data_IF_104138914605
#
_entry.id   IF_104138914605
#
_cell.length_a   1.000
_cell.length_b   1.000
_cell.length_c   1.000
_cell.angle_alpha   90.00
_cell.angle_beta   90.00
_cell.angle_gamma   90.00
#
_symmetry.space_group_name_H-M   'P 1'
#
loop_
_entity.id
_entity.type
_entity.pdbx_description
1 polymer ?
#
# COMPACT_ATOMS: atom_id res chain seq x y z
N UNK A 1 18.78 -0.64 -68.08
CA UNK A 1 19.66 -1.54 -67.30
C UNK A 1 20.07 -1.50 -66.18
N UNK A 2 20.19 -0.38 -65.50
CA UNK A 2 20.40 -0.03 -63.67
C UNK A 2 19.41 -0.62 -63.07
N UNK A 3 18.08 -1.01 -63.04
CA UNK A 3 17.13 -1.53 -62.62
C UNK A 3 16.66 -2.96 -62.59
N UNK A 4 17.20 -3.69 -63.54
CA UNK A 4 17.69 -5.48 -63.13
C UNK A 4 18.59 -5.62 -62.27
N UNK A 5 19.74 -5.09 -62.12
CA UNK A 5 20.95 -5.65 -60.87
C UNK A 5 20.59 -5.54 -59.73
N UNK A 6 19.85 -4.47 -59.05
CA UNK A 6 19.10 -4.45 -58.02
C UNK A 6 18.27 -5.13 -57.36
N UNK A 7 17.24 -5.95 -58.03
CA UNK A 7 16.82 -7.05 -57.47
C UNK A 7 17.03 -8.53 -57.87
N UNK A 8 18.28 -8.28 -58.53
CA UNK A 8 18.67 -9.85 -59.03
C UNK A 8 19.76 -9.55 -57.29
N UNK A 9 20.44 -8.52 -57.11
CA UNK A 9 21.43 -8.72 -55.97
C UNK A 9 20.32 -9.30 -54.19
N UNK A 10 19.12 -8.50 -54.61
CA UNK A 10 18.66 -8.59 -53.16
C UNK A 10 17.73 -9.93 -53.17
N UNK A 11 17.64 -10.39 -54.26
CA UNK A 11 17.10 -12.07 -54.14
C UNK A 11 17.93 -13.25 -53.76
N UNK A 12 19.48 -12.36 -54.28
CA UNK A 12 20.78 -13.66 -53.81
C UNK A 12 21.10 -13.68 -52.57
N UNK A 13 21.06 -12.10 -51.75
CA UNK A 13 21.17 -11.97 -50.20
C UNK A 13 20.29 -12.71 -49.67
N UNK A 14 18.76 -12.64 -49.53
CA UNK A 14 18.01 -13.29 -49.00
C UNK A 14 17.68 -14.90 -49.33
N UNK A 15 18.36 -15.21 -50.49
CA UNK A 15 18.26 -17.10 -50.52
C UNK A 15 19.82 -17.17 -49.54
N UNK A 16 21.07 -16.45 -49.70
CA UNK A 16 22.36 -16.94 -48.97
C UNK A 16 22.17 -17.05 -47.46
N UNK A 17 20.99 -16.05 -46.79
CA UNK A 17 20.82 -16.27 -45.38
C UNK A 17 19.78 -17.05 -45.02
N UNK A 18 18.94 -17.53 -45.78
CA UNK A 18 17.91 -18.46 -45.56
C UNK A 18 18.61 -19.99 -45.58
N UNK A 19 19.64 -19.93 -46.74
CA UNK A 19 20.64 -21.10 -47.06
C UNK A 19 21.73 -21.86 -45.90
N UNK A 20 21.99 -20.00 -45.39
CA UNK A 20 23.28 -20.63 -43.82
C UNK A 20 22.73 -20.52 -42.57
N UNK A 21 21.52 -20.52 -42.28
CA UNK A 21 20.72 -20.20 -40.86
C UNK A 21 19.67 -22.04 -40.81
N UNK A 22 20.19 -22.89 -41.45
CA UNK A 22 19.35 -24.27 -41.53
C UNK A 22 20.93 -25.13 -41.05
N UNK A 23 20.98 -25.16 -39.74
CA UNK A 23 21.70 -26.02 -39.24
C UNK A 23 20.92 -27.39 -39.74
N UNK A 24 21.26 -28.74 -40.06
CA UNK A 24 20.55 -30.03 -40.59
C UNK A 24 20.70 -30.55 -39.23
N UNK A 25 19.29 -30.25 -38.33
CA UNK A 25 18.99 -31.20 -37.14
C UNK A 25 19.17 -32.27 -37.32
N UNK A 26 20.36 -32.99 -36.37
CA UNK A 26 21.09 -34.43 -36.68
C UNK A 26 19.90 -35.29 -36.49
N UNK A 27 19.86 -36.66 -37.01
CA UNK A 27 18.32 -37.32 -37.38
C UNK A 27 19.24 -38.28 -35.82
N UNK A 28 18.39 -38.16 -34.73
CA UNK A 28 18.71 -39.10 -33.05
C UNK A 28 18.04 -40.18 -34.27
N UNK A 29 18.41 -41.31 -33.77
CA UNK A 29 18.21 -42.66 -33.87
C UNK A 29 17.27 -42.80 -32.98
N UNK A 30 16.44 -43.71 -33.54
CA UNK A 30 15.27 -44.14 -32.58
C UNK A 30 16.18 -45.20 -31.43
N UNK A 31 16.01 -44.54 -30.23
CA UNK A 31 16.43 -45.25 -28.47
C UNK A 31 14.78 -46.30 -29.15
N UNK A 32 15.09 -47.53 -29.26
CA UNK A 32 14.17 -48.77 -29.18
C UNK A 32 14.18 -49.10 -27.38
N UNK A 33 13.17 -48.46 -27.10
CA UNK A 33 12.43 -48.29 -26.08
C UNK A 33 11.26 -47.81 -25.95
N UNK A 34 10.25 -48.76 -26.36
CA UNK A 34 8.64 -48.03 -26.54
C UNK A 34 8.09 -48.32 -25.49
N UNK A 35 7.80 -47.32 -24.37
CA UNK A 35 7.44 -47.10 -23.33
C UNK A 35 6.07 -46.66 -23.79
N UNK A 36 4.56 -47.17 -23.68
CA UNK A 36 3.57 -47.78 -24.49
C UNK A 36 2.91 -45.75 -24.99
N UNK A 37 2.83 -45.73 -25.89
CA UNK A 37 2.09 -44.16 -26.48
C UNK A 37 1.23 -43.86 -25.84
N UNK A 38 1.25 -42.58 -24.49
CA UNK A 38 -0.03 -41.95 -23.75
C UNK A 38 -0.83 -41.41 -25.44
N UNK A 39 -1.78 -42.27 -25.77
CA UNK A 39 -2.58 -41.64 -26.89
C UNK A 39 -3.76 -41.03 -26.37
N UNK A 40 -3.44 -40.03 -24.82
CA UNK A 40 -4.44 -39.07 -24.34
C UNK A 40 -3.73 -38.09 -25.09
N UNK A 41 -5.25 -36.73 -24.63
CA UNK A 41 -4.30 -35.23 -24.94
C UNK A 41 -3.67 -35.56 -24.01
N UNK A 42 -2.50 -34.58 -24.58
CA UNK A 42 -1.42 -33.83 -23.57
C UNK A 42 -2.32 -32.31 -22.97
N UNK A 43 -2.44 -33.24 -21.65
CA UNK A 43 -2.89 -31.78 -21.11
C UNK A 43 -2.30 -31.18 -20.22
N UNK A 44 -1.67 -30.38 -19.33
CA UNK A 44 -0.84 -29.41 -18.77
C UNK A 44 -0.94 -30.00 -17.54
N UNK A 45 -0.03 -30.68 -16.85
CA UNK A 45 0.48 -31.04 -15.21
C UNK A 45 0.28 -29.36 -14.62
N UNK A 46 -1.12 -28.99 -14.01
CA UNK A 46 -1.54 -28.42 -12.74
C UNK A 46 -0.62 -28.90 -11.72
N UNK A 47 -0.24 -27.59 -10.83
CA UNK A 47 0.59 -27.78 -9.59
C UNK A 47 -1.08 -28.50 -8.87
N UNK A 48 -0.87 -29.10 -7.71
CA UNK A 48 -1.20 -29.55 -6.59
C UNK A 48 -2.68 -28.20 -6.10
N UNK A 49 -3.48 -28.08 -5.23
CA UNK A 49 -4.29 -27.33 -4.82
C UNK A 49 -3.29 -27.08 -3.49
N UNK A 50 -2.99 -25.61 -3.10
CA UNK A 50 -2.66 -25.59 -1.72
C UNK A 50 -3.42 -25.66 -0.59
N UNK A 51 -3.22 -25.88 0.68
CA UNK A 51 -3.94 -25.42 1.81
C UNK A 51 -4.63 -23.97 1.70
N UNK A 52 -5.28 -23.38 2.65
CA UNK A 52 -5.46 -22.15 2.79
C UNK A 52 -5.03 -21.58 3.66
N UNK A 53 -4.21 -20.39 3.35
CA UNK A 53 -3.53 -19.51 4.45
C UNK A 53 -4.35 -18.13 5.37
N UNK A 54 -5.34 -18.39 5.31
CA UNK A 54 -6.54 -17.49 5.62
C UNK A 54 -7.95 -17.78 5.46
N UNK A 55 -8.59 -17.37 6.45
CA UNK A 55 -10.08 -18.20 6.73
C UNK A 55 -10.99 -16.81 5.79
N UNK A 56 -11.86 -16.90 5.88
CA UNK A 56 -12.64 -16.64 4.37
C UNK A 56 -12.64 -14.47 5.07
N UNK A 57 -12.35 -13.60 4.17
CA UNK A 57 -12.64 -12.17 4.55
C UNK A 57 -13.78 -12.10 4.92
N UNK A 58 -14.20 -11.49 6.06
CA UNK A 58 -15.25 -11.13 6.85
C UNK A 58 -15.28 -9.08 6.46
N UNK A 59 -15.99 -8.64 6.33
CA UNK A 59 -15.83 -6.72 6.40
C UNK A 59 -15.44 -6.34 7.98
N UNK A 60 -15.00 -5.59 7.92
CA UNK A 60 -14.72 -5.33 9.69
C UNK A 60 -15.08 -3.39 10.32
N UNK A 61 -15.98 -3.51 9.11
CA UNK A 61 -16.83 -2.18 9.83
C UNK A 61 -18.23 -2.33 9.53
N UNK A 62 -19.12 -3.49 10.31
CA UNK A 62 -20.17 -3.84 10.36
C UNK A 62 -21.52 -2.59 10.37
N UNK A 63 -21.22 -1.66 11.22
CA UNK A 63 -21.74 -0.74 11.37
C UNK A 63 -21.96 0.26 9.57
N UNK A 64 -20.83 0.29 8.99
CA UNK A 64 -20.82 1.31 7.56
C UNK A 64 -21.48 0.08 6.90
N UNK A 65 -21.84 -1.38 6.53
CA UNK A 65 -22.22 -2.02 5.81
C UNK A 65 -23.88 -1.77 5.49
N UNK A 66 -24.28 -1.18 6.74
CA UNK A 66 -26.02 -0.85 7.10
C UNK A 66 -26.27 0.47 6.48
N UNK A 67 -24.82 1.42 6.50
CA UNK A 67 -25.35 2.96 6.71
C UNK A 67 -25.48 3.50 5.17
N UNK A 68 -26.21 4.18 4.62
CA UNK A 68 -26.93 4.84 3.40
C UNK A 68 -25.96 6.23 3.34
N UNK A 69 -25.44 6.83 4.31
CA UNK A 69 -24.74 8.36 4.44
C UNK A 69 -23.81 8.51 5.53
N UNK A 70 -23.44 9.37 5.29
CA UNK A 70 -21.51 9.75 6.59
C UNK A 70 -22.83 10.13 7.93
N UNK A 71 -23.72 10.25 8.25
CA UNK A 71 -24.44 11.27 8.82
C UNK A 71 -24.68 9.64 10.12
N UNK A 72 -25.03 8.62 9.22
CA UNK A 72 -25.14 7.56 10.56
C UNK A 72 -24.27 6.67 10.94
N UNK A 73 -22.86 7.81 9.98
CA UNK A 73 -21.41 6.92 11.22
C UNK A 73 -21.65 7.73 12.27
N UNK A 74 -20.57 7.19 13.40
CA UNK A 74 -20.25 8.31 14.43
C UNK A 74 -19.86 9.22 13.60
N UNK A 75 -19.36 10.61 14.89
CA UNK A 75 -19.01 11.23 14.67
C UNK A 75 -17.37 11.12 15.12
N UNK A 76 -16.13 11.67 14.18
CA UNK A 76 -14.84 11.54 14.83
C UNK A 76 -15.07 12.43 16.05
N UNK A 77 -14.09 12.13 16.93
CA UNK A 77 -13.44 12.24 18.25
C UNK A 77 -13.77 14.28 18.12
N UNK A 78 -14.43 14.42 19.23
CA UNK A 78 -14.21 15.78 19.40
C UNK A 78 -12.81 17.00 19.13
N UNK A 79 -12.25 16.38 19.98
CA UNK A 79 -10.33 17.06 19.66
C UNK A 79 -9.82 16.74 18.53
N UNK A 80 -9.86 16.04 17.96
CA UNK A 80 -9.57 15.56 16.64
C UNK A 80 -10.16 15.89 15.31
N UNK A 81 -11.36 17.11 15.55
CA UNK A 81 -11.84 17.87 14.75
C UNK A 81 -10.93 18.36 13.57
N UNK A 82 -11.15 18.54 12.32
CA UNK A 82 -10.35 19.32 11.48
C UNK A 82 -10.80 21.07 11.79
N UNK A 83 -9.68 22.14 10.93
CA UNK A 83 -10.03 22.99 11.07
C UNK A 83 -10.81 23.68 10.48
N UNK A 84 -11.98 24.52 10.91
CA UNK A 84 -13.05 25.21 10.25
C UNK A 84 -12.84 26.39 10.44
N UNK A 85 -12.43 27.74 9.35
CA UNK A 85 -12.45 27.13 7.77
C UNK A 85 -10.98 26.26 7.99
N UNK A 86 -10.83 25.72 6.47
CA UNK A 86 -9.94 24.60 6.66
C UNK A 86 -8.42 25.52 6.17
N UNK A 87 -7.55 25.10 6.26
CA UNK A 87 -6.21 25.45 6.31
C UNK A 87 -6.21 26.08 4.73
N UNK A 88 -5.64 27.31 4.67
CA UNK A 88 -4.77 27.59 3.32
C UNK A 88 -4.17 26.71 2.64
N UNK A 89 -3.08 26.32 3.13
CA UNK A 89 -2.36 25.25 2.55
C UNK A 89 -3.21 24.25 1.72
N UNK A 90 -3.00 23.50 0.72
CA UNK A 90 -3.69 22.49 0.38
C UNK A 90 -3.08 21.27 0.81
N UNK A 91 -3.36 20.35 1.43
CA UNK A 91 -3.24 18.90 2.08
C UNK A 91 -3.55 17.60 1.59
N UNK A 92 -3.07 17.44 0.04
CA UNK A 92 -3.89 16.03 -0.24
C UNK A 92 -2.91 14.85 0.65
N UNK A 93 -3.68 14.07 0.74
CA UNK A 93 -2.95 12.82 0.85
C UNK A 93 -3.33 11.62 0.14
N UNK A 94 -2.32 11.05 -0.54
CA UNK A 94 -2.41 9.91 -1.07
C UNK A 94 -1.92 8.47 -0.72
N UNK A 95 -3.31 7.91 -0.86
CA UNK A 95 -2.97 6.32 -0.25
C UNK A 95 -3.07 5.68 -1.20
N UNK A 96 -2.02 4.40 -2.02
CA UNK A 96 -1.84 3.70 -3.13
C UNK A 96 -2.48 2.48 -2.32
N UNK A 97 -3.66 1.84 -3.04
CA UNK A 97 -4.36 0.64 -3.11
C UNK A 97 -4.06 -0.48 -4.22
N UNK A 98 -3.42 -1.51 -3.89
CA UNK A 98 -3.58 -2.47 -4.48
C UNK A 98 -4.33 -4.01 -4.33
N UNK A 99 -4.20 -4.24 -3.31
CA UNK A 99 -5.19 -5.34 -2.05
C UNK A 99 -5.07 -5.56 -0.82
N UNK A 100 -6.13 -6.01 -0.37
CA UNK A 100 -6.69 -6.30 1.07
C UNK A 100 -7.30 -5.15 1.36
N UNK A 101 -8.68 -4.95 1.55
CA UNK A 101 -9.93 -4.37 1.33
C UNK A 101 -10.14 -3.92 2.96
N UNK A 102 -9.62 -4.82 3.94
CA UNK A 102 -9.79 -4.35 4.88
C UNK A 102 -8.36 -3.63 5.79
N UNK A 103 -7.36 -3.51 5.34
CA UNK A 103 -6.21 -2.43 5.59
C UNK A 103 -6.77 -1.39 5.04
N UNK A 104 -6.97 -1.24 3.66
CA UNK A 104 -7.87 -0.22 3.17
C UNK A 104 -8.22 0.80 4.07
N UNK A 105 -9.48 0.02 4.32
CA UNK A 105 -10.79 0.69 5.14
C UNK A 105 -10.14 0.99 6.32
N UNK A 106 -8.81 0.53 7.26
CA UNK A 106 -8.46 0.63 8.32
C UNK A 106 -7.60 2.12 8.26
N UNK A 107 -7.15 2.18 7.37
CA UNK A 107 -5.76 3.82 7.25
C UNK A 107 -6.62 4.48 7.44
N UNK A 108 -8.07 4.44 6.19
CA UNK A 108 -8.51 5.55 5.98
C UNK A 108 -9.51 6.20 7.14
N UNK A 109 -10.20 5.41 7.62
CA UNK A 109 -10.74 5.54 9.06
C UNK A 109 -9.75 6.06 10.14
N UNK A 110 -8.32 5.73 9.89
CA UNK A 110 -7.66 5.81 11.21
C UNK A 110 -7.25 7.37 10.96
N UNK A 111 -6.87 7.78 9.76
CA UNK A 111 -6.64 9.17 9.21
C UNK A 111 -7.88 10.17 9.80
N UNK A 112 -9.16 9.98 8.87
CA UNK A 112 -10.31 10.51 9.59
C UNK A 112 -10.15 10.93 10.88
N UNK A 113 -10.36 9.81 11.78
CA UNK A 113 -9.84 9.90 12.85
C UNK A 113 -9.46 10.56 13.71
N UNK A 114 -8.33 10.41 13.08
CA UNK A 114 -7.12 11.44 13.38
C UNK A 114 -7.13 12.46 12.78
N UNK A 115 -7.94 13.33 12.50
CA UNK A 115 -8.30 14.59 11.74
C UNK A 115 -7.74 15.08 10.72
N UNK A 116 -7.90 14.09 9.93
CA UNK A 116 -7.19 14.46 8.43
C UNK A 116 -8.88 15.13 7.86
N UNK A 117 -9.29 15.88 7.29
CA UNK A 117 -10.66 15.94 6.43
C UNK A 117 -10.29 15.10 5.01
N UNK A 118 -11.55 14.54 5.33
CA UNK A 118 -11.93 13.40 4.05
C UNK A 118 -11.61 13.85 2.76
N UNK A 119 -12.38 14.93 2.47
CA UNK A 119 -12.19 15.90 1.44
C UNK A 119 -10.97 15.87 0.89
N UNK A 120 -9.37 15.85 1.67
CA UNK A 120 -8.50 15.57 1.37
C UNK A 120 -7.47 14.16 1.25
N UNK A 121 -8.32 13.29 1.11
CA UNK A 121 -7.62 11.91 1.10
C UNK A 121 -8.19 11.21 0.12
N UNK A 122 -6.78 11.13 -0.77
CA UNK A 122 -7.36 10.02 -2.13
C UNK A 122 -6.77 8.64 -2.20
N UNK A 123 -7.83 8.56 -2.40
CA UNK A 123 -7.20 6.59 -2.62
C UNK A 123 -7.40 6.40 -4.11
N UNK A 124 -5.91 5.98 -4.11
CA UNK A 124 -5.20 6.08 -5.49
C UNK A 124 -5.56 3.68 -5.56
N UNK A 125 -6.62 3.62 -6.67
CA UNK A 125 -7.09 2.79 -6.90
C UNK A 125 -5.79 1.82 -8.09
N UNK A 126 -4.79 1.23 -7.38
CA UNK A 126 -4.09 0.29 -8.15
C UNK A 126 -3.86 -0.73 -7.79
N UNK A 127 -5.20 -1.38 -8.72
CA UNK A 127 -5.61 -2.85 -8.89
C UNK A 127 -5.21 -3.70 -10.18
N UNK A 128 -5.60 -2.73 -11.18
CA UNK A 128 -5.09 -3.22 -12.29
C UNK A 128 -6.81 -4.21 -13.18
N UNK A 129 -7.82 -3.97 -12.14
CA UNK A 129 -8.80 -4.41 -12.61
C UNK A 129 -9.92 -3.91 -13.40
N UNK A 130 -9.58 -2.46 -14.04
CA UNK A 130 -10.26 -1.60 -14.71
C UNK A 130 -11.37 -1.09 -13.70
N UNK A 131 -12.78 -1.16 -14.52
CA UNK A 131 -13.82 -0.33 -13.91
C UNK A 131 -14.43 -1.36 -12.32
N UNK A 132 -13.64 -2.62 -12.39
CA UNK A 132 -14.84 -3.59 -12.11
C UNK A 132 -15.13 -3.46 -10.64
N UNK A 133 -14.51 -2.86 -10.10
CA UNK A 133 -14.88 -2.22 -8.48
C UNK A 133 -15.94 -1.33 -8.57
N UNK A 134 -15.53 -0.24 -9.34
CA UNK A 134 -16.45 1.03 -9.45
C UNK A 134 -17.70 0.50 -10.01
N UNK A 135 -17.82 -1.19 -10.91
CA UNK A 135 -19.21 -1.58 -11.50
C UNK A 135 -19.87 -2.15 -10.18
N UNK A 136 -19.00 -2.69 -9.15
CA UNK A 136 -19.61 -3.68 -7.59
C UNK A 136 -19.16 -5.46 -8.77
N UNK A 137 -18.37 -5.36 -9.30
CA UNK A 137 -18.29 -7.02 -9.60
C UNK A 137 -17.32 -8.02 -9.34
N UNK A 138 -16.72 -7.44 -8.44
CA UNK A 138 -15.36 -8.21 -7.41
C UNK A 138 -16.40 -8.40 -6.23
N UNK A 139 -15.96 -9.89 -6.19
CA UNK A 139 -16.50 -10.15 -4.62
C UNK A 139 -15.71 -10.06 -3.63
N UNK A 140 -15.90 -9.94 -2.30
CA UNK A 140 -15.57 -9.33 -0.98
C UNK A 140 -14.08 -10.31 -0.56
N UNK A 141 -14.17 -11.47 -1.51
CA UNK A 141 -12.95 -11.94 -1.14
C UNK A 141 -11.98 -12.23 -2.20
N UNK A 142 -12.06 -11.69 -3.36
CA UNK A 142 -11.24 -11.19 -4.27
C UNK A 142 -9.88 -9.94 -3.95
N UNK A 143 -9.08 -10.23 -3.85
CA UNK A 143 -8.13 -10.04 -3.11
C UNK A 143 -8.06 -8.52 -3.93
N UNK A 144 -8.36 -8.26 -5.24
CA UNK A 144 -7.62 -6.44 -5.43
C UNK A 144 -9.92 -5.64 -5.38
N UNK A 145 -10.49 -6.31 -4.59
CA UNK A 145 -12.01 -5.66 -4.25
C UNK A 145 -11.78 -4.10 -3.30
N UNK A 146 -12.20 -3.55 -3.61
CA UNK A 146 -12.72 -2.38 -3.67
C UNK A 146 -13.66 -1.64 -3.43
N UNK A 147 -14.73 -1.27 -2.42
CA UNK A 147 -16.07 -1.11 -2.24
C UNK A 147 -15.93 0.85 -2.58
N UNK A 148 -16.22 1.26 -4.14
CA UNK A 148 -16.56 3.01 -4.81
C UNK A 148 -17.42 3.60 -3.52
N UNK A 149 -18.18 2.61 -3.34
CA UNK A 149 -19.66 3.36 -2.04
C UNK A 149 -19.18 3.77 -0.75
N UNK A 150 -18.65 3.19 -0.27
CA UNK A 150 -17.82 2.84 0.92
C UNK A 150 -17.28 4.11 0.94
N UNK A 151 -16.45 4.49 0.10
CA UNK A 151 -15.44 5.32 0.30
C UNK A 151 -15.78 6.69 0.00
N UNK A 152 -17.23 6.91 -0.95
CA UNK A 152 -17.41 8.00 -1.36
C UNK A 152 -18.32 8.36 -0.32
N UNK A 153 -19.18 7.50 0.28
CA UNK A 153 -19.74 7.64 1.76
C UNK A 153 -19.03 7.92 3.41
N UNK A 154 -17.75 7.15 3.08
CA UNK A 154 -16.89 8.52 4.18
C UNK A 154 -15.77 9.76 3.60
N UNK A 155 -16.44 9.77 2.56
CA UNK A 155 -16.03 11.50 1.96
C UNK A 155 -14.92 11.58 1.47
N UNK A 156 -14.48 10.39 1.02
CA UNK A 156 -12.77 10.37 0.29
C UNK A 156 -12.92 10.52 -1.49
N UNK A 157 -11.96 11.22 -1.67
CA UNK A 157 -11.62 11.10 -3.37
C UNK A 157 -11.16 9.50 -3.46
N UNK A 158 -11.39 9.15 -4.74
CA UNK A 158 -10.89 8.08 -5.64
C UNK A 158 -10.28 8.22 -7.22
N UNK A 159 -8.66 7.90 -6.88
CA UNK A 159 -8.43 8.25 -8.47
C UNK A 159 -7.83 6.47 -9.05
N UNK A 160 -8.58 6.55 -10.18
CA UNK A 160 -8.18 5.70 -10.84
C UNK A 160 -7.19 5.00 -11.42
N UNK A 161 -6.08 4.18 -11.25
CA UNK A 161 -4.68 3.85 -12.15
C UNK A 161 -5.60 3.17 -13.98
N UNK A 162 -5.23 3.43 -14.79
CA UNK A 162 -5.87 3.13 -15.93
C UNK A 162 -5.40 1.52 -16.42
N UNK A 163 -4.50 1.14 -15.61
CA UNK A 163 -3.61 -0.42 -15.24
C UNK A 163 -2.94 0.01 -14.03
N UNK A 164 -2.16 -1.63 -13.97
CA UNK A 164 -1.50 -1.95 -12.43
C UNK A 164 0.10 -1.41 -12.67
N UNK A 165 -0.01 -0.35 -11.60
CA UNK A 165 1.69 0.09 -11.42
C UNK A 165 2.43 -0.48 -10.83
N UNK A 166 3.72 -0.44 -11.13
CA UNK A 166 4.68 -0.59 -9.85
C UNK A 166 4.93 0.24 -8.77
N UNK A 167 5.66 -0.09 -8.07
CA UNK A 167 5.44 1.21 -7.02
C UNK A 167 5.82 2.40 -7.39
N UNK A 168 7.51 2.63 -8.20
CA UNK A 168 7.86 3.86 -8.51
C UNK A 168 7.14 4.46 -9.66
N UNK A 169 6.15 3.62 -10.64
CA UNK A 169 5.17 3.92 -11.59
C UNK A 169 3.77 4.98 -10.87
N UNK A 170 3.71 4.03 -9.73
CA UNK A 170 2.33 4.77 -8.62
C UNK A 170 2.79 6.25 -8.00
N UNK A 171 4.16 6.18 -7.71
CA UNK A 171 4.83 7.03 -6.89
C UNK A 171 5.45 8.47 -8.33
N UNK A 172 5.03 8.03 -9.36
CA UNK A 172 5.20 9.09 -10.53
C UNK A 172 3.76 9.05 -10.43
N UNK A 173 2.75 8.94 -10.58
CA UNK A 173 1.41 8.89 -10.70
C UNK A 173 0.72 9.78 -9.69
N UNK A 174 1.25 9.99 -8.63
CA UNK A 174 1.11 11.08 -7.47
C UNK A 174 1.53 11.73 -7.46
N UNK A 175 2.85 12.14 -8.00
CA UNK A 175 3.83 13.20 -8.99
C UNK A 175 3.43 14.14 -9.61
N UNK A 176 2.89 13.18 -10.78
CA UNK A 176 1.64 13.72 -12.10
C UNK A 176 0.82 14.56 -11.42
N UNK A 177 -0.27 13.38 -10.75
CA UNK A 177 -1.19 14.07 -9.90
C UNK A 177 -1.04 15.64 -9.32
N UNK A 178 -0.10 15.60 -8.44
CA UNK A 178 0.06 16.62 -7.74
C UNK A 178 0.37 17.91 -8.98
N UNK A 179 1.31 17.74 -10.21
CA UNK A 179 1.13 18.75 -10.56
C UNK A 179 -0.12 19.31 -11.56
N UNK A 180 -0.78 18.26 -12.37
CA UNK A 180 -2.01 18.57 -12.44
C UNK A 180 -2.54 19.56 -12.10
N UNK A 181 -2.84 19.37 -10.73
CA UNK A 181 -3.74 19.49 -9.84
C UNK A 181 -3.14 20.82 -8.81
N UNK A 182 -1.91 21.35 -9.53
CA UNK A 182 -1.17 22.30 -9.05
C UNK A 182 -0.80 22.46 -7.39
N UNK A 183 -0.59 21.18 -6.82
CA UNK A 183 -0.27 20.88 -5.61
C UNK A 183 1.02 21.12 -5.52
N UNK A 184 1.67 21.76 -4.40
CA UNK A 184 3.20 22.39 -4.48
C UNK A 184 3.56 21.50 -3.71
N UNK A 185 2.85 20.50 -2.72
CA UNK A 185 2.94 19.74 -1.74
C UNK A 185 2.18 18.57 -2.15
N UNK A 186 2.35 17.35 -1.48
CA UNK A 186 1.41 16.23 -1.20
C UNK A 186 1.81 15.70 -0.10
N UNK A 187 0.72 14.90 0.68
CA UNK A 187 1.34 13.85 1.56
C UNK A 187 0.92 12.45 0.63
N UNK A 188 1.84 11.43 1.40
CA UNK A 188 1.49 10.06 0.51
C UNK A 188 1.56 9.29 2.28
N UNK A 189 0.70 8.14 2.00
CA UNK A 189 0.98 7.36 2.95
C UNK A 189 0.56 5.81 2.46
N UNK A 190 1.26 4.79 3.45
CA UNK A 190 1.15 2.82 2.84
C UNK A 190 -0.30 2.93 3.32
N UNK A 191 -0.80 1.79 2.93
CA UNK A 191 -2.36 0.95 3.11
C UNK A 191 -2.18 0.38 4.27
N UNK A 192 -1.50 -0.17 4.71
CA UNK A 192 -0.84 -0.92 5.55
C UNK A 192 -0.91 -0.67 6.91
N UNK A 193 -1.65 0.68 7.68
CA UNK A 193 -1.37 1.10 8.41
C UNK A 193 -2.19 1.41 9.51
N UNK A 194 -2.40 1.68 10.97
CA UNK A 194 -3.31 1.94 11.64
C UNK A 194 -2.55 3.63 12.04
N UNK A 195 -3.20 4.56 12.55
CA UNK A 195 -3.01 5.87 12.83
C UNK A 195 -3.74 6.28 14.20
N UNK A 196 -3.16 7.05 14.79
CA UNK A 196 -3.46 7.84 16.11
C UNK A 196 -3.03 8.65 16.44
N UNK A 197 -3.81 9.82 16.51
CA UNK A 197 -2.80 11.10 17.38
C UNK A 197 -2.43 10.73 18.46
N UNK A 198 -1.83 11.80 19.10
CA UNK A 198 -1.11 11.86 20.72
C UNK A 198 -2.20 11.95 22.07
N UNK A 199 -2.99 10.79 21.78
CA UNK A 199 -3.89 11.42 23.50
C UNK A 199 -3.06 11.25 24.61
N UNK A 200 -1.80 9.91 24.49
CA UNK A 200 -1.16 9.72 26.05
C UNK A 200 -0.25 11.09 25.81
N UNK A 201 0.75 11.44 25.18
CA UNK A 201 1.45 12.33 25.29
C UNK A 201 0.79 13.86 25.64
N UNK A 202 -0.78 13.85 25.43
CA UNK A 202 -1.20 15.43 26.12
C UNK A 202 -1.84 14.99 27.06
N UNK A 203 -1.85 13.74 27.72
CA UNK A 203 -2.50 13.23 29.22
C UNK A 203 -1.55 13.09 29.92
N UNK A 204 -0.19 12.86 29.28
CA UNK A 204 1.04 13.25 30.32
C UNK A 204 0.78 14.86 30.91
N UNK A 205 0.77 15.74 29.59
CA UNK A 205 1.43 16.96 29.99
C UNK A 205 -0.12 18.50 30.61
N UNK A 206 -1.33 17.71 30.25
CA UNK A 206 -2.59 18.10 30.99
C UNK A 206 -3.23 16.91 31.30
N UNK A 207 -3.24 16.14 32.67
CA UNK A 207 -4.23 15.17 32.87
C UNK A 207 -5.69 15.25 33.91
N UNK A 208 -6.01 16.59 33.56
CA UNK A 208 -6.88 17.46 34.52
C UNK A 208 -8.48 17.25 32.85
N UNK A 209 -7.72 17.80 32.03
CA UNK A 209 -8.74 18.43 30.68
C UNK A 209 -8.56 16.84 29.79
N UNK A 210 -9.59 15.60 29.94
CA UNK A 210 -9.82 15.18 29.20
C UNK A 210 -11.03 14.78 27.98
N UNK A 211 -11.05 16.03 28.09
CA UNK A 211 -11.95 16.16 26.86
C UNK A 211 -12.23 17.41 25.96
N UNK A 212 -11.00 17.89 25.65
CA UNK A 212 -10.58 19.28 25.18
C UNK A 212 -11.06 19.53 23.89
N UNK A 213 -10.89 21.16 23.85
CA UNK A 213 -11.69 21.53 22.21
C UNK A 213 -10.71 20.81 21.08
N UNK A 214 -10.90 21.00 20.28
CA UNK A 214 -10.33 20.83 18.67
C UNK A 214 -9.24 21.87 18.87
N UNK A 215 -9.07 23.56 19.38
CA UNK A 215 -7.94 24.35 19.33
C UNK A 215 -7.19 23.98 20.15
N UNK A 216 -7.44 22.89 21.59
CA UNK A 216 -6.72 23.00 23.02
C UNK A 216 -6.13 21.38 22.18
N UNK A 217 -5.91 20.70 21.50
CA UNK A 217 -5.47 19.62 21.09
C UNK A 217 -4.94 19.52 19.65
N UNK A 218 -3.76 19.36 19.50
CA UNK A 218 -2.51 19.00 18.48
C UNK A 218 -3.12 17.75 17.47
N UNK A 219 -4.34 17.33 16.56
CA UNK A 219 -3.79 16.14 15.72
C UNK A 219 -3.02 15.70 15.46
N UNK A 220 -2.95 14.53 14.71
CA UNK A 220 -1.79 13.92 13.66
C UNK A 220 -2.06 15.18 12.60
N UNK A 221 -3.38 15.52 12.05
CA UNK A 221 -3.53 16.25 10.75
C UNK A 221 -2.68 17.53 11.11
N UNK A 222 -2.73 18.16 12.29
CA UNK A 222 -1.77 19.37 13.13
C UNK A 222 -0.88 19.41 13.29
N UNK A 223 0.19 18.30 13.66
CA UNK A 223 1.02 18.42 13.61
C UNK A 223 1.68 18.09 12.01
N UNK A 224 0.98 17.26 11.11
CA UNK A 224 1.72 17.06 10.25
C UNK A 224 1.30 18.66 9.21
N UNK A 225 0.49 19.68 9.49
CA UNK A 225 0.47 20.91 9.33
C UNK A 225 1.50 21.70 9.57
N UNK A 226 1.99 21.79 10.59
CA UNK A 226 3.11 22.20 11.51
C UNK A 226 4.20 22.20 10.67
N UNK A 227 4.60 20.95 10.65
CA UNK A 227 5.77 20.00 9.78
C UNK A 227 5.72 21.16 8.52
N UNK A 228 4.86 20.94 8.07
CA UNK A 228 4.57 21.49 6.66
C UNK A 228 4.70 23.11 6.53
N UNK A 229 4.67 23.50 7.13
CA UNK A 229 4.56 25.20 7.55
C UNK A 229 6.00 25.14 8.07
N UNK A 230 6.77 24.96 9.04
CA UNK A 230 8.30 24.70 9.39
C UNK A 230 8.96 24.65 8.30
N UNK A 231 9.15 23.36 7.15
CA UNK A 231 9.68 23.26 6.12
C UNK A 231 9.71 24.54 4.77
N UNK A 232 8.08 25.09 4.92
CA UNK A 232 8.16 26.30 4.31
C UNK A 232 7.98 27.53 4.29
N UNK A 233 8.75 27.79 5.72
CA UNK A 233 8.89 29.43 6.12
C UNK A 233 10.34 29.55 5.60
N UNK A 234 10.38 31.02 5.82
CA UNK A 234 11.86 31.37 5.35
C UNK A 234 12.70 31.39 6.61
N UNK A 235 13.83 31.32 6.67
CA UNK A 235 14.90 31.36 7.92
C UNK A 235 15.00 33.20 8.48
N UNK A 236 14.34 33.29 9.33
CA UNK A 236 13.97 35.10 9.76
C UNK A 236 15.48 35.95 9.62
N UNK A 237 16.64 34.88 9.87
CA UNK A 237 17.82 35.86 9.85
C UNK A 237 18.32 36.18 8.40
N UNK A 238 18.11 34.93 7.69
CA UNK A 238 18.79 34.73 5.75
C UNK A 238 17.50 35.23 4.87
N UNK A 239 16.29 35.40 5.47
CA UNK A 239 15.33 35.30 4.44
C UNK A 239 15.32 34.10 3.48
N UNK A 240 16.12 33.19 3.86
CA UNK A 240 16.07 32.18 2.70
C UNK A 240 15.26 30.82 3.17
N UNK A 241 14.21 30.07 2.28
CA UNK A 241 13.70 28.93 2.28
C UNK A 241 14.87 27.93 2.27
N UNK A 242 14.92 26.91 3.44
CA UNK A 242 15.63 25.37 3.33
C UNK A 242 15.65 24.67 2.12
N UNK A 243 15.89 24.64 1.08
CA UNK A 243 16.00 23.67 0.30
C UNK A 243 15.61 22.11 1.06
N UNK A 244 14.00 21.98 0.47
CA UNK A 244 13.93 20.52 1.00
C UNK A 244 13.21 19.78 -0.04
N UNK A 245 13.34 18.49 -0.08
CA UNK A 245 12.41 18.07 -0.77
C UNK A 245 11.55 16.85 0.14
N UNK A 246 11.86 16.73 1.46
CA UNK A 246 10.84 15.39 2.02
C UNK A 246 10.58 15.64 3.39
N UNK A 247 9.48 15.26 4.08
CA UNK A 247 9.72 15.43 5.99
C UNK A 247 8.74 14.12 6.17
N UNK A 248 9.50 13.05 6.64
CA UNK A 248 9.34 12.36 6.84
C UNK A 248 8.20 11.88 8.10
N UNK A 249 7.13 11.11 9.12
CA UNK A 249 6.48 10.67 9.83
C UNK A 249 6.60 9.63 9.97
N UNK A 250 7.55 8.74 10.92
CA UNK A 250 7.85 6.98 11.12
C UNK A 250 8.39 6.62 10.01
N UNK A 251 9.62 7.22 9.40
CA UNK A 251 10.30 6.55 8.34
C UNK A 251 9.07 6.91 7.02
N UNK A 252 9.06 6.18 5.84
CA UNK A 252 8.35 6.30 4.97
C UNK A 252 6.81 5.96 5.00
N UNK A 253 6.03 5.59 5.78
CA UNK A 253 4.91 5.13 6.67
C UNK A 253 4.12 6.51 5.84
N UNK A 254 4.22 7.58 6.30
CA UNK A 254 3.81 8.95 5.84
C UNK A 254 4.73 9.75 5.37
N UNK A 255 4.57 10.55 4.48
CA UNK A 255 5.52 11.26 4.39
C UNK A 255 5.02 12.96 3.19
N UNK A 256 5.67 13.96 3.59
CA UNK A 256 5.53 15.27 3.16
C UNK A 256 6.49 15.62 1.71
N UNK A 257 5.81 15.48 0.60
CA UNK A 257 6.72 15.50 -0.72
C UNK A 257 6.50 16.89 -1.28
N UNK A 258 8.11 17.73 -1.66
CA UNK A 258 8.06 18.79 -2.52
C UNK A 258 8.00 18.55 -3.60
N UNK A 259 6.69 18.70 -4.57
CA UNK A 259 6.82 18.94 -5.81
C UNK A 259 7.56 18.88 -6.64
N UNK A 260 8.18 20.22 -6.46
CA UNK A 260 9.25 21.31 -7.20
C UNK A 260 10.16 20.34 -7.45
N UNK A 261 10.92 19.95 -5.89
CA UNK A 261 12.33 18.99 -5.58
C UNK A 261 12.32 17.49 -6.39
N UNK A 262 10.95 17.40 -6.62
CA UNK A 262 10.82 15.88 -6.99
C UNK A 262 10.74 15.73 -8.92
N UNK A 263 10.44 17.23 -9.21
CA UNK A 263 10.77 17.05 -10.62
C UNK A 263 12.22 17.89 -10.99
N UNK A 264 12.86 18.32 -10.08
CA UNK A 264 13.88 19.08 -10.37
C UNK A 264 15.09 17.77 -10.43
N UNK A 265 14.53 16.76 -9.96
CA UNK A 265 15.90 15.62 -10.09
C UNK A 265 15.00 14.34 -11.14
N UNK A 266 14.18 14.60 -11.81
CA UNK A 266 13.21 13.70 -12.91
C UNK A 266 12.49 12.99 -12.03
N UNK A 267 11.74 12.82 -10.85
CA UNK A 267 11.22 11.98 -10.40
C UNK A 267 11.96 10.57 -10.43
N UNK A 268 10.77 9.43 -10.76
CA UNK A 268 10.90 8.16 -9.62
C UNK A 268 11.58 7.63 -11.24
N UNK A 269 12.36 6.98 -11.24
CA UNK A 269 13.20 5.68 -12.67
C UNK A 269 12.27 4.74 -12.21
N UNK A 270 11.14 4.45 -13.38
CA UNK A 270 10.65 3.00 -13.49
C UNK A 270 10.93 1.96 -13.96
N UNK A 271 12.17 1.90 -14.43
CA UNK A 271 13.06 0.77 -14.49
C UNK A 271 12.91 0.43 -12.92
N UNK A 272 13.28 1.04 -12.03
CA UNK A 272 13.53 0.72 -10.59
C UNK A 272 12.13 0.37 -9.92
N UNK A 273 11.35 -0.49 -10.20
CA UNK A 273 10.22 -1.00 -9.85
C UNK A 273 9.66 -1.10 -8.39
N UNK A 274 10.29 -1.16 -7.76
CA UNK A 274 10.00 -1.48 -5.96
C UNK A 274 11.24 -1.24 -5.02
N UNK A 275 12.07 -2.21 -4.92
CA UNK A 275 13.02 -2.40 -3.95
C UNK A 275 14.13 -1.77 -4.57
N UNK A 276 15.11 -0.75 -4.03
CA UNK A 276 15.76 0.02 -5.02
C UNK A 276 15.19 1.72 -5.15
N UNK A 277 13.97 1.83 -5.87
CA UNK A 277 13.55 3.06 -5.95
C UNK A 277 13.57 3.68 -5.11
N UNK A 278 13.28 3.71 -3.77
CA UNK A 278 13.62 4.14 -2.35
C UNK A 278 14.72 5.19 -2.63
N UNK A 279 15.74 4.39 -2.27
CA UNK A 279 16.88 4.29 -2.52
C UNK A 279 17.69 5.29 -3.61
N UNK A 280 17.29 5.14 -5.17
CA UNK A 280 17.75 5.62 -6.00
C UNK A 280 17.06 7.27 -5.91
N UNK A 281 15.79 7.73 -5.52
CA UNK A 281 15.62 8.38 -5.15
C UNK A 281 15.36 9.48 -4.60
N UNK A 282 15.60 9.45 -2.93
CA UNK A 282 16.32 9.89 -1.80
C UNK A 282 17.64 10.48 -2.46
N UNK A 283 18.38 9.02 -2.51
CA UNK A 283 19.72 9.84 -2.94
C UNK A 283 20.13 10.77 -3.80
N UNK A 284 19.37 11.08 -4.69
CA UNK A 284 19.35 11.65 -5.99
C UNK A 284 18.69 12.95 -5.49
N UNK A 285 18.07 13.45 -4.45
CA UNK A 285 17.57 14.52 -4.24
C UNK A 285 18.79 14.90 -3.32
N UNK A 286 19.32 13.86 -2.23
CA UNK A 286 19.92 14.28 -1.48
C UNK A 286 21.81 14.66 -2.20
N UNK A 287 21.71 14.20 -3.18
CA UNK A 287 23.16 14.66 -4.20
C UNK A 287 23.05 16.14 -4.44
N UNK A 288 21.67 16.58 -4.91
CA UNK A 288 20.93 18.04 -5.01
C UNK A 288 21.00 19.02 -3.95
N UNK A 289 21.57 18.10 -2.90
CA UNK A 289 21.50 19.34 -1.75
C UNK A 289 19.66 19.45 -1.27
N UNK A 290 18.87 18.58 -1.50
CA UNK A 290 17.52 18.89 -1.00
C UNK A 290 18.02 18.30 0.69
N UNK A 291 17.16 19.04 1.49
CA UNK A 291 17.16 18.55 3.03
C UNK A 291 15.94 17.61 2.75
N UNK A 292 16.14 16.47 3.79
CA UNK A 292 14.83 15.32 4.21
C UNK A 292 14.94 15.51 5.59
N UNK A 293 13.75 15.47 6.09
CA UNK A 293 13.45 16.20 7.45
C UNK A 293 12.98 14.97 8.41
N UNK A 294 12.88 14.48 9.28
CA UNK A 294 11.80 13.54 10.52
C UNK A 294 11.16 14.13 11.34
N UNK A 295 9.91 14.25 11.19
CA UNK A 295 8.91 14.32 11.75
C UNK A 295 8.07 13.87 12.85
N UNK A 296 7.53 14.02 14.21
CA UNK A 296 6.66 12.95 15.16
C UNK A 296 5.12 13.98 14.86
N UNK A 297 4.61 13.44 14.53
CA UNK A 297 2.66 13.74 14.30
C UNK A 297 1.77 12.93 14.52
N UNK A 298 2.16 11.61 14.86
CA UNK A 298 1.29 10.73 15.70
C UNK A 298 1.88 8.79 15.93
N UNK A 299 1.04 8.70 16.63
CA UNK A 299 1.57 6.93 16.82
C UNK A 299 0.73 6.15 15.02
N UNK A 300 2.05 6.06 14.51
CA UNK A 300 1.93 5.12 13.35
C UNK A 300 2.28 3.47 13.45
N UNK A 301 1.47 2.85 13.19
CA UNK A 301 1.92 1.29 13.51
C UNK A 301 1.74 0.49 11.72
N UNK A 302 3.26 0.34 11.46
CA UNK A 302 2.99 -0.86 10.51
C UNK A 302 2.56 -1.86 10.64
N UNK A 303 0.81 -2.31 10.15
CA UNK A 303 0.64 -3.40 10.96
C UNK A 303 0.48 -4.64 9.30
N UNK A 304 0.05 -5.72 9.80
CA UNK A 304 0.03 -7.08 8.35
C UNK A 304 -1.62 -7.40 8.55
N UNK A 305 -2.44 -7.13 9.44
CA UNK A 305 -3.64 -7.04 9.55
C UNK A 305 -4.38 -6.30 10.11
N UNK A 306 -5.77 -6.28 10.33
CA UNK A 306 -7.01 -5.31 10.61
C UNK A 306 -7.48 -5.69 11.87
N UNK A 307 -7.98 -4.72 12.08
CA UNK A 307 -9.08 -4.67 13.85
C UNK A 307 -10.34 -5.29 13.11
N UNK A 308 -11.18 -6.11 13.76
CA UNK A 308 -12.48 -6.73 13.97
C UNK A 308 -13.10 -5.58 13.58
N UNK A 309 -13.14 -4.59 14.37
CA UNK A 309 -14.52 -3.45 14.33
C UNK A 309 -13.44 -2.07 13.79
N UNK A 310 -14.16 -1.41 12.70
CA UNK A 310 -13.42 -0.03 12.91
C UNK A 310 -13.87 1.03 13.22
N UNK A 311 -14.73 0.96 14.47
CA UNK A 311 -15.87 1.93 15.27
C UNK A 311 -14.76 2.38 15.93
N UNK A 312 -14.11 1.35 16.42
CA UNK A 312 -12.77 1.50 18.13
C UNK A 312 -12.20 2.80 17.74
N UNK A 313 -12.20 3.09 16.71
CA UNK A 313 -11.41 4.46 15.81
C UNK A 313 -12.28 5.81 16.24
N UNK A 314 -13.60 5.65 16.46
CA UNK A 314 -14.30 6.98 16.89
C UNK A 314 -14.53 7.40 17.99
N UNK A 315 -13.91 6.39 18.91
CA UNK A 315 -13.57 6.76 20.46
C UNK A 315 -15.07 7.31 20.97
N UNK A 316 -15.88 6.17 20.75
CA UNK A 316 -17.44 6.41 21.41
C UNK A 316 -17.41 5.72 22.89
N UNK A 317 -18.22 5.95 23.73
CA UNK A 317 -18.94 5.16 25.01
C UNK A 317 -19.72 3.82 24.23
N UNK A 318 -19.00 3.12 24.96
CA UNK A 318 -20.17 1.82 24.78
C UNK A 318 -20.02 1.01 23.14
N UNK A 319 -18.82 1.58 22.61
CA UNK A 319 -18.01 1.16 21.63
C UNK A 319 -17.85 -0.63 21.34
N UNK A 320 -17.33 -1.22 20.20
CA UNK A 320 -16.51 -2.20 20.64
C UNK A 320 -15.53 -2.45 21.22
N UNK A 321 -15.22 -3.44 21.71
CA UNK A 321 -13.40 -4.40 22.55
C UNK A 321 -12.58 -3.88 21.04
N UNK A 322 -11.10 -3.26 21.61
CA UNK A 322 -10.49 -3.52 20.43
C UNK A 322 -10.09 -4.65 20.39
N UNK A 323 -9.94 -5.25 19.26
CA UNK A 323 -9.81 -6.90 18.79
C UNK A 323 -9.19 -6.96 17.35
N UNK A 324 -8.07 -8.42 17.44
CA UNK A 324 -8.08 -8.48 15.89
C UNK A 324 -7.60 -9.87 15.64
N UNK A 325 -7.50 -10.52 14.66
CA UNK A 325 -7.13 -11.76 14.17
C UNK A 325 -5.53 -11.89 13.98
N UNK A 326 -4.43 -12.70 14.57
CA UNK A 326 -3.15 -12.81 14.59
C UNK A 326 -3.21 -13.54 13.18
N UNK A 327 -2.53 -13.12 11.65
CA UNK A 327 -2.45 -14.08 10.96
C UNK A 327 -1.77 -14.83 10.69
N UNK A 328 -0.28 -14.56 11.53
CA UNK A 328 0.67 -15.96 11.92
C UNK A 328 -0.08 -16.93 12.97
N UNK A 329 -1.00 -17.11 13.58
CA UNK A 329 -1.51 -18.12 14.34
C UNK A 329 -2.62 -18.67 13.63
N UNK A 330 -3.23 -17.68 12.91
CA UNK A 330 -4.78 -18.14 11.81
C UNK A 330 -3.51 -19.27 10.86
N UNK A 331 -2.28 -18.54 9.85
CA UNK A 331 -1.92 -19.82 9.09
C UNK A 331 -1.71 -20.79 10.05
N UNK A 332 -0.94 -20.78 11.14
CA UNK A 332 -0.78 -22.13 11.60
C UNK A 332 -1.71 -22.90 12.22
N UNK A 333 -2.41 -22.58 12.74
CA UNK A 333 -3.51 -23.29 12.67
C UNK A 333 -4.73 -24.42 11.90
N UNK A 334 -4.60 -23.56 10.54
CA UNK A 334 -4.88 -24.16 9.41
C UNK A 334 -3.86 -24.78 8.89
N UNK A 335 -2.48 -24.35 8.78
CA UNK A 335 -1.60 -25.77 8.51
C UNK A 335 -1.95 -26.69 9.38
N UNK A 336 -2.13 -26.73 10.95
CA UNK A 336 -2.21 -27.71 11.63
C UNK A 336 -3.45 -28.99 11.11
N UNK A 337 -4.77 -28.16 11.07
CA UNK A 337 -6.08 -29.28 10.49
C UNK A 337 -5.95 -29.83 9.41
N UNK A 338 -4.72 -29.29 7.87
CA UNK A 338 -4.92 -29.88 7.03
C UNK A 338 -3.67 -30.81 7.58
N UNK A 339 -3.07 -31.33 8.07
CA UNK A 339 -2.63 -32.37 8.24
C UNK A 339 -3.07 -33.48 9.14
N UNK A 340 -3.80 -33.22 10.25
CA UNK A 340 -4.93 -33.57 10.75
C UNK A 340 -5.55 -34.88 10.06
N UNK A 341 -6.11 -34.60 8.69
CA UNK A 341 -6.65 -35.24 8.08
C UNK A 341 -8.18 -36.26 8.64
N UNK A 342 -8.58 -35.54 9.16
CA UNK A 342 -10.25 -35.91 9.33
C UNK A 342 -10.54 -34.35 8.81
N UNK A 343 -11.18 -35.28 7.58
CA UNK A 343 -12.48 -34.27 7.02
C UNK A 343 -12.84 -33.00 8.17
N UNK A 344 -13.03 -31.42 8.75
CA UNK A 344 -13.18 -30.75 9.57
C UNK A 344 -15.08 -31.60 8.90
N UNK A 345 -15.70 -31.52 10.34
CA UNK A 345 -17.32 -31.44 10.04
C UNK A 345 -17.46 -30.15 9.35
N UNK A 346 -18.82 -30.37 8.67
CA UNK A 346 -18.84 -28.70 7.65
C UNK A 346 -19.55 -28.26 7.94
N UNK A 347 -19.89 -28.59 9.86
CA UNK A 347 -20.89 -27.91 10.97
C UNK A 347 -19.84 -27.40 11.61
N UNK A 348 -18.51 -26.43 11.72
CA UNK A 348 -17.58 -25.78 12.56
C UNK A 348 -18.47 -24.22 12.35
N UNK A 349 -19.53 -24.00 12.19
CA UNK A 349 -20.10 -22.76 12.76
C UNK A 349 -18.92 -22.22 13.82
N UNK A 350 -18.21 -21.52 12.72
CA UNK A 350 -17.25 -20.17 13.84
C UNK A 350 -18.44 -19.42 14.59
N UNK A 351 -18.23 -19.59 16.27
CA UNK A 351 -19.27 -18.57 16.82
C UNK A 351 -19.82 -17.22 16.13
N UNK A 352 -20.85 -17.47 15.58
CA UNK A 352 -21.14 -16.13 15.37
C UNK A 352 -20.58 -15.20 16.35
N UNK A 353 -19.65 -14.63 16.20
CA UNK A 353 -19.70 -12.87 17.53
C UNK A 353 -20.93 -12.67 16.64
N UNK A 354 -21.89 -12.32 17.65
CA UNK A 354 -22.93 -11.92 17.84
C UNK A 354 -21.96 -10.48 18.20
N UNK A 355 -22.09 -9.90 16.71
CA UNK A 355 -21.17 -8.60 16.74
C UNK A 355 -22.03 -7.59 17.91
N UNK A 356 -23.43 -7.89 17.99
CA UNK A 356 -23.79 -6.96 18.77
C UNK A 356 -24.37 -5.55 17.92
N UNK A 357 -25.08 -6.37 16.63
CA UNK A 357 -25.03 -5.75 15.49
C UNK A 357 -26.43 -4.68 16.31
N UNK A 358 -26.54 -4.01 17.03
CA UNK A 358 -27.51 -2.60 17.62
C UNK A 358 -27.97 -2.06 16.50
N UNK A 359 -28.80 -1.87 16.60
CA UNK A 359 -29.89 -0.25 15.86
C UNK A 359 -29.39 0.79 16.62
N UNK A 360 -28.28 1.33 16.58
CA UNK A 360 -28.10 2.28 17.29
C UNK A 360 -28.09 3.33 16.08
N UNK A 361 -29.14 3.12 15.74
CA UNK A 361 -29.68 4.56 14.99
C UNK A 361 -30.59 4.93 14.83
N UNK A 362 -29.98 6.74 16.12
CA UNK A 362 -30.98 7.29 17.14
C UNK A 362 -29.95 8.01 18.07
N UNK A 363 -29.42 6.93 18.94
CA UNK A 363 -28.45 7.19 19.66
C UNK A 363 -27.51 8.49 19.68
N UNK A 364 -27.60 9.23 20.72
CA UNK A 364 -26.65 10.53 20.90
C UNK A 364 -25.45 9.88 21.62
N UNK A 365 -24.24 10.29 19.94
CA UNK A 365 -22.84 9.68 20.32
C UNK A 365 -21.87 10.66 21.05
N UNK A 366 -22.10 9.67 22.32
CA UNK A 366 -21.03 10.42 23.01
C UNK A 366 -19.57 9.72 23.02
N UNK A 367 -18.14 10.86 23.54
CA UNK A 367 -17.11 10.70 22.93
C UNK A 367 -16.73 10.16 24.50
N UNK A 368 -15.92 8.98 24.17
CA UNK A 368 -15.24 8.10 25.59
C UNK A 368 -13.99 9.40 25.93
N UNK A 369 -13.78 9.96 26.93
CA UNK A 369 -12.82 10.46 27.37
C UNK A 369 -11.40 10.63 27.07
N UNK A 370 -9.98 11.15 26.58
CA UNK A 370 -8.73 10.89 26.12
C UNK A 370 -8.29 9.58 27.40
N UNK A 371 -7.50 8.83 26.40
CA UNK A 371 -6.47 7.20 27.27
C UNK A 371 -7.27 6.89 28.25
N UNK A 372 -8.83 6.51 28.45
CA UNK A 372 -9.33 5.78 28.40
C UNK A 372 -8.69 4.30 28.53
N UNK A 373 -9.47 3.23 29.03
CA UNK A 373 -9.34 1.55 28.93
C UNK A 373 -9.56 1.42 27.86
N UNK A 374 -10.19 1.95 26.85
CA UNK A 374 -10.65 1.52 25.78
C UNK A 374 -9.48 1.44 24.34
N UNK A 375 -8.89 3.03 24.81
CA UNK A 375 -7.64 3.61 23.91
C UNK A 375 -6.35 2.62 24.88
N UNK A 376 -6.40 2.22 26.10
CA UNK A 376 -4.79 1.77 26.06
C UNK A 376 -4.94 0.59 25.33
N UNK A 377 -6.29 -0.31 25.75
CA UNK A 377 -6.77 -1.55 24.55
C UNK A 377 -6.24 -1.40 23.45
N UNK A 378 -6.85 -0.60 22.77
CA UNK A 378 -6.54 0.03 21.14
C UNK A 378 -4.85 -0.37 20.71
N UNK A 379 -3.98 0.79 21.79
CA UNK A 379 -2.96 0.99 21.68
C UNK A 379 -2.27 -0.46 21.76
N UNK A 380 -2.60 -1.50 22.69
CA UNK A 380 -2.02 -2.61 23.05
C UNK A 380 -2.23 -3.54 21.52
N UNK A 381 -3.19 -3.54 21.56
CA UNK A 381 -3.99 -4.43 20.22
C UNK A 381 -3.22 -3.93 18.71
N UNK A 382 -2.53 -2.59 18.51
CA UNK A 382 -2.03 -1.73 17.58
C UNK A 382 -0.50 -2.34 17.68
N UNK A 383 0.41 -2.60 18.38
CA UNK A 383 1.51 -2.96 18.94
C UNK A 383 1.37 -4.17 19.00
N UNK A 384 0.65 -5.38 19.63
CA UNK A 384 0.96 -6.66 18.72
C UNK A 384 0.76 -6.96 17.74
N UNK A 385 -0.09 -6.28 16.55
CA UNK A 385 -0.62 -5.95 14.99
C UNK A 385 0.75 -5.63 14.38
N UNK A 386 1.40 -4.69 15.09
CA UNK A 386 3.01 -4.16 14.22
C UNK A 386 4.08 -5.27 14.95
N UNK A 387 3.89 -5.64 15.73
CA UNK A 387 4.62 -6.52 16.27
C UNK A 387 4.96 -7.78 15.51
N UNK A 388 3.43 -8.60 15.32
CA UNK A 388 3.36 -9.64 14.46
C UNK A 388 3.34 -9.75 13.28
N UNK A 389 3.60 -8.41 12.73
CA UNK A 389 4.20 -7.91 10.86
C UNK A 389 5.53 -8.50 11.19
N UNK A 390 6.38 -8.08 12.30
CA UNK A 390 7.65 -8.02 12.31
C UNK A 390 8.00 -9.35 12.55
N UNK A 391 7.81 -9.93 13.28
CA UNK A 391 7.95 -11.51 13.46
C UNK A 391 7.62 -12.39 12.81
N UNK A 392 7.26 -12.03 11.64
CA UNK A 392 6.67 -13.29 10.70
C UNK A 392 8.12 -13.86 10.16
N UNK A 393 8.40 -14.81 10.12
CA UNK A 393 9.72 -15.81 9.67
C UNK A 393 9.53 -15.49 8.04
N UNK A 394 8.59 -15.51 7.27
CA UNK A 394 8.17 -15.21 5.86
C UNK A 394 8.09 -13.61 5.35
N UNK A 395 8.66 -12.94 6.13
CA UNK A 395 8.88 -11.65 5.84
C UNK A 395 7.95 -11.05 5.99
N UNK A 396 7.73 -9.26 6.38
CA UNK A 396 7.09 -8.41 7.10
C UNK A 396 6.16 -8.30 5.60
N UNK A 397 5.63 -8.62 4.81
CA UNK A 397 4.89 -8.28 3.92
C UNK A 397 4.23 -9.41 3.20
N UNK A 398 4.10 -10.99 3.68
CA UNK A 398 3.07 -11.66 3.47
C UNK A 398 1.73 -11.41 3.78
N UNK A 399 1.03 -10.42 4.37
CA UNK A 399 -0.25 -9.97 3.93
C UNK A 399 -0.96 -10.01 2.94
N UNK A 400 -0.05 -9.54 1.69
CA UNK A 400 -0.05 -8.90 0.15
C UNK A 400 -0.36 -10.37 -0.53
N UNK A 401 -0.06 -11.33 0.05
CA UNK A 401 -0.58 -13.13 -0.47
C UNK A 401 -1.79 -13.77 0.73
N UNK A 402 -2.38 -12.84 1.88
CA UNK A 402 -3.35 -14.04 2.08
C UNK A 402 -4.46 -14.16 1.55
N UNK A 403 -4.55 -13.17 1.10
CA UNK A 403 -6.71 -13.26 0.23
C UNK A 403 -6.28 -13.79 -1.29
N UNK A 404 -7.02 -15.05 -1.08
CA UNK A 404 -6.74 -16.47 -2.48
C UNK A 404 -8.27 -16.37 -3.66
N UNK A 405 -9.32 -15.57 -2.88
CA UNK A 405 -10.36 -16.09 -3.76
C UNK A 405 -10.84 -14.80 -4.47
N UNK A 406 -12.02 -14.92 -5.24
CA UNK A 406 -12.54 -14.34 -6.43
C UNK A 406 -12.60 -15.20 -7.70
N UNK A 407 -12.31 -16.19 -7.83
CA UNK A 407 -12.33 -17.41 -8.44
C UNK A 407 -13.80 -17.31 -8.99
N UNK A 408 -13.76 -16.75 -10.66
CA UNK A 408 -15.03 -16.42 -11.40
C UNK A 408 -15.51 -15.00 -11.29
N UNK A 409 -14.57 -14.36 -10.82
CA UNK A 409 -15.06 -12.41 -11.05
C UNK A 409 -14.08 -12.31 -12.00
N UNK A 410 -14.43 -11.23 -12.58
CA UNK A 410 -13.76 -9.95 -13.75
C UNK A 410 -12.54 -10.11 -13.47
N UNK A 411 -11.26 -10.13 -14.07
CA UNK A 411 -9.96 -10.06 -13.88
C UNK A 411 -9.11 -10.70 -12.47
N UNK A 412 -10.11 -11.96 -12.67
CA UNK A 412 -9.24 -12.74 -11.55
C UNK A 412 -7.81 -13.31 -11.92
N UNK A 413 -7.12 -13.20 -11.42
CA UNK A 413 -5.65 -13.49 -11.13
C UNK A 413 -5.59 -15.11 -10.14
N UNK A 414 -4.47 -15.98 -10.60
CA UNK A 414 -3.99 -16.57 -9.39
C UNK A 414 -3.36 -16.01 -8.28
N UNK A 415 -3.71 -15.66 -6.91
CA UNK A 415 -3.21 -14.74 -6.15
C UNK A 415 -1.48 -15.25 -5.65
N UNK A 416 -1.14 -16.41 -5.61
CA UNK A 416 0.28 -16.66 -5.40
C UNK A 416 1.56 -16.90 -6.90
N UNK A 417 0.49 -16.75 -8.46
CA UNK A 417 1.66 -16.46 -9.45
C UNK A 417 1.68 -14.81 -9.54
N UNK A 418 0.54 -14.42 -9.26
CA UNK A 418 0.69 -12.93 -8.82
C UNK A 418 2.01 -12.42 -8.29
N UNK A 419 1.59 -12.67 -6.71
CA UNK A 419 2.18 -12.83 -6.00
C UNK A 419 3.88 -12.74 -6.66
N UNK A 420 4.32 -13.85 -7.43
CA UNK A 420 5.35 -14.42 -7.53
C UNK A 420 5.83 -13.49 -9.09
N UNK A 421 5.03 -13.17 -9.57
CA UNK A 421 5.77 -12.11 -10.60
C UNK A 421 6.32 -10.64 -9.75
N UNK A 422 5.33 -10.18 -8.43
CA UNK A 422 5.58 -8.94 -7.83
C UNK A 422 7.17 -9.41 -7.45
N UNK A 423 7.42 -10.24 -7.20
CA UNK A 423 9.22 -10.75 -6.20
C UNK A 423 9.71 -10.73 -7.56
N UNK A 424 9.56 -11.62 -8.82
CA UNK A 424 10.35 -11.29 -9.93
C UNK A 424 10.66 -10.09 -10.55
N UNK A 425 9.49 -9.14 -10.19
CA UNK A 425 9.64 -7.62 -10.41
C UNK A 425 10.79 -6.68 -9.50
N UNK A 426 10.80 -7.19 -8.39
CA UNK A 426 11.37 -6.73 -7.51
C UNK A 426 13.24 -7.06 -7.50
N UNK A 427 13.21 -8.03 -7.42
CA UNK A 427 14.72 -8.58 -8.10
C UNK A 427 15.34 -8.14 -9.16
N UNK A 428 14.23 -7.72 -10.50
CA UNK A 428 14.59 -7.01 -11.51
C UNK A 428 15.04 -5.90 -11.04
N UNK A 429 14.19 -4.68 -10.57
CA UNK A 429 14.48 -3.81 -9.78
C UNK A 429 15.91 -3.32 -9.26
N UNK A 430 16.10 -4.35 -8.16
CA UNK A 430 17.31 -4.67 -7.42
C UNK A 430 18.61 -5.00 -8.35
N UNK A 431 18.31 -5.49 -9.66
CA UNK A 431 19.32 -5.49 -10.18
C UNK A 431 19.56 -4.21 -11.31
N UNK A 432 19.05 -3.54 -11.71
CA UNK A 432 18.57 -2.42 -12.73
C UNK A 432 19.60 -1.02 -11.90
N UNK A 433 19.04 -0.88 -10.38
CA UNK A 433 19.51 -0.27 -9.32
C UNK A 433 20.86 -0.57 -9.35
N UNK A 434 21.45 -1.51 -9.07
CA UNK A 434 23.56 -2.09 -8.96
C UNK A 434 23.58 -1.53 -10.53
N UNK A 435 23.09 -2.19 -11.80
CA UNK A 435 23.97 -2.22 -13.21
C UNK A 435 24.22 -0.17 -12.94
N UNK A 436 22.81 0.56 -12.61
CA UNK A 436 22.97 1.54 -12.62
C UNK A 436 23.94 2.60 -11.92
N UNK A 437 24.07 2.62 -10.63
CA UNK A 437 24.81 3.18 -10.24
C UNK A 437 26.44 2.51 -9.69
N UNK A 438 26.42 1.07 -10.25
CA UNK A 438 27.63 0.57 -9.97
C UNK A 438 28.28 0.28 -8.74
N UNK A 439 27.10 0.31 -7.85
CA UNK A 439 27.00 -0.12 -6.32
C UNK A 439 25.21 -0.98 -5.99
N UNK A 440 25.36 -1.94 -5.21
CA UNK A 440 24.09 -2.77 -4.60
C UNK A 440 23.77 -1.76 -3.30
N UNK A 441 24.03 -1.35 -2.60
CA UNK A 441 23.26 -0.69 -1.61
C UNK A 441 22.57 0.63 -1.35
N UNK A 442 22.43 1.41 -0.59
CA UNK A 442 21.44 2.93 -0.70
C UNK A 442 22.65 3.59 0.25
N UNK A 443 23.80 3.19 0.40
CA UNK A 443 24.95 4.50 0.35
C UNK A 443 25.54 5.06 -0.44
N UNK A 444 24.91 5.33 -1.52
CA UNK A 444 25.75 5.75 -2.95
C UNK A 444 26.72 6.57 -2.44
N UNK A 445 25.98 8.18 -1.81
CA UNK A 445 26.72 9.09 -1.54
C UNK A 445 27.95 9.09 -0.46
N UNK A 446 27.60 8.50 0.25
CA UNK A 446 28.96 7.35 1.50
C UNK A 446 30.15 6.84 0.29
N UNK A 447 29.93 6.50 -1.07
CA UNK A 447 30.85 5.70 -1.94
C UNK A 447 31.51 6.73 -2.86
N UNK A 448 31.15 8.38 -2.81
CA UNK A 448 31.56 9.55 -3.21
C UNK A 448 30.38 9.36 -4.58
N UNK A 449 29.38 8.64 -5.09
CA UNK A 449 28.72 8.98 -6.24
C UNK A 449 27.77 10.07 -6.20
N UNK A 450 27.68 10.70 -7.61
CA UNK A 450 26.93 11.77 -7.81
C UNK A 450 25.88 11.60 -8.76
N UNK A 451 25.05 12.73 -8.54
CA UNK A 451 23.61 12.23 -9.82
C UNK A 451 23.86 11.92 -11.53
N UNK A 452 25.15 12.49 -11.91
CA UNK A 452 26.05 12.32 -13.11
C UNK A 452 26.71 10.94 -12.95
N UNK A 453 26.70 9.97 -12.45
CA UNK A 453 27.72 9.13 -12.67
C UNK A 453 26.39 7.69 -12.71
N UNK A 454 24.96 8.06 -13.09
CA UNK A 454 24.22 6.94 -12.80
C UNK A 454 24.64 6.64 -14.45
N UNK A 455 25.04 4.93 -14.37
CA UNK A 455 24.96 4.50 -15.58
C UNK A 455 26.69 4.68 -16.03
N UNK A 456 27.74 5.45 -15.65
CA UNK A 456 29.08 5.04 -15.36
C UNK A 456 29.98 4.99 -14.35
N UNK A 457 29.67 4.15 -13.69
CA UNK A 457 30.26 3.86 -12.77
C UNK A 457 30.53 1.59 -12.73
N UNK A 458 31.60 1.87 -12.72
CA UNK A 458 31.98 0.11 -12.76
C UNK A 458 31.54 -0.36 -11.55
N UNK A 459 31.06 -1.56 -11.45
CA UNK A 459 30.86 -2.85 -10.24
C UNK A 459 31.59 -3.03 -9.27
N UNK A 460 31.46 -2.69 -8.23
CA UNK A 460 32.28 -2.43 -6.95
C UNK A 460 32.03 -4.18 -6.47
N UNK A 461 31.72 -4.88 -7.07
CA UNK A 461 31.46 -6.50 -6.64
C UNK A 461 31.95 -7.60 -7.26
#
# INVERSE_FOLDING_TARGET
MLLGISVIFTILLTGFYLRNNIRPLTPVLPSEHSSPAQTGPKHPKYKAPRPAKSYPIIDNFPLALNAHSASELPPIPRWNQPPTPHVPEKTPLLIGFTRNWRLLQQVVVSYITAGWPPSDIYVVENTGVMHSNQNGQLSLQNPFFLNHTRLKMLGVNILLTPTLFTFAQLQNYFLWTAIENKWPIYFWSHMDLAVLSFEDRRMKAHSEDLTPSPTNFQSLYHHCVSALRNVSTPDPETGLATRWALAFFSYDRLALVNTDAYQKVGGWDPLIPFYGADCDMHERLAMEGYAMTEWRAGAIWDVASSLDDLEVFYRKKGGPVPACVDPNVAEAELARANITRDPPAHDRRMPSRDLGLGDRVGEEWEDEPMARESWRKLVEVLDRMSWSKGANTNGRNTWQARQVGGQGDPYYRDSEGFERGIQMTIEHGRRVFAEKWGHRDCDLRAKGLVALDAWRVEKDW
#
